data_IF_070153676338
#
_entry.id   IF_070153676338
#
_cell.length_a   1.000
_cell.length_b   1.000
_cell.length_c   1.000
_cell.angle_alpha   90.00
_cell.angle_beta   90.00
_cell.angle_gamma   90.00
#
_symmetry.space_group_name_H-M   'P 1'
#
loop_
_entity.id
_entity.type
_entity.pdbx_description
1 polymer ?
#
# COMPACT_ATOMS: atom_id res chain seq x y z
N UNK A 1 -25.12 -22.49 12.62
CA UNK A 1 -25.68 -22.14 11.25
C UNK A 1 -25.34 -22.33 10.05
N UNK A 2 -25.70 -23.24 9.16
CA UNK A 2 -25.08 -23.14 7.66
C UNK A 2 -25.62 -21.97 7.13
N UNK A 3 -24.26 -21.50 6.35
CA UNK A 3 -24.41 -20.40 5.81
C UNK A 3 -24.90 -20.77 3.71
N UNK A 4 -26.11 -20.27 3.33
CA UNK A 4 -26.70 -20.69 2.55
C UNK A 4 -25.33 -20.01 1.17
N UNK A 5 -25.45 -20.81 -0.03
CA UNK A 5 -25.02 -20.12 -1.19
C UNK A 5 -25.88 -19.65 -2.12
N UNK A 6 -25.69 -18.11 -2.60
CA UNK A 6 -25.73 -17.57 -3.73
C UNK A 6 -26.52 -18.26 -5.20
N UNK A 7 -27.40 -17.90 -5.43
CA UNK A 7 -27.54 -18.55 -6.60
C UNK A 7 -28.52 -17.41 -7.85
N UNK A 8 -28.16 -17.41 -9.09
CA UNK A 8 -28.70 -16.79 -9.79
C UNK A 8 -29.71 -16.97 -10.41
N UNK A 9 -30.82 -16.36 -10.44
CA UNK A 9 -32.09 -16.09 -10.50
C UNK A 9 -33.12 -16.50 -12.01
N UNK A 10 -31.20 -16.23 -13.16
CA UNK A 10 -31.89 -16.58 -14.58
C UNK A 10 -31.49 -17.84 -14.92
N UNK A 11 -30.28 -18.67 -14.49
CA UNK A 11 -29.59 -19.42 -15.12
C UNK A 11 -29.58 -20.53 -13.81
N UNK A 12 -30.34 -22.22 -15.00
CA UNK A 12 -30.94 -23.31 -14.10
C UNK A 12 -29.51 -23.90 -12.70
N UNK A 13 -28.72 -23.49 -12.93
CA UNK A 13 -27.43 -24.03 -11.93
C UNK A 13 -26.13 -22.97 -11.87
N UNK A 14 -26.56 -22.03 -11.81
CA UNK A 14 -25.84 -20.84 -11.55
C UNK A 14 -25.55 -20.27 -10.20
N UNK A 15 -24.34 -19.96 -9.54
CA UNK A 15 -23.56 -19.62 -8.09
C UNK A 15 -23.34 -18.51 -8.69
N UNK A 16 -24.01 -17.23 -7.75
CA UNK A 16 -23.55 -16.15 -7.85
C UNK A 16 -22.20 -15.66 -7.08
N UNK A 17 -21.21 -15.31 -7.33
CA UNK A 17 -20.11 -14.60 -6.50
C UNK A 17 -19.66 -13.39 -6.92
N UNK A 18 -19.57 -12.64 -5.39
CA UNK A 18 -19.02 -11.23 -5.38
C UNK A 18 -17.93 -11.41 -6.50
N UNK A 19 -17.22 -9.66 -7.08
CA UNK A 19 -16.61 -9.11 -8.08
C UNK A 19 -15.35 -9.04 -7.09
N UNK A 20 -14.30 -10.22 -7.53
CA UNK A 20 -13.11 -10.44 -7.05
C UNK A 20 -13.09 -11.67 -7.50
N UNK A 21 -11.35 -11.40 -7.92
CA UNK A 21 -10.84 -12.45 -8.77
C UNK A 21 -10.60 -14.24 -7.93
N UNK A 22 -10.60 -14.70 -8.08
CA UNK A 22 -10.52 -16.51 -7.61
C UNK A 22 -9.41 -16.86 -8.37
N UNK A 23 -8.46 -17.61 -7.42
CA UNK A 23 -7.45 -18.44 -7.84
C UNK A 23 -7.96 -19.47 -9.49
N UNK A 24 -6.99 -19.01 -10.28
CA UNK A 24 -6.94 -19.46 -11.49
C UNK A 24 -7.80 -19.02 -12.52
N UNK A 25 -8.53 -17.86 -12.14
CA UNK A 25 -9.38 -16.31 -12.49
C UNK A 25 -8.26 -15.52 -13.71
N UNK A 26 -8.37 -15.21 -14.58
CA UNK A 26 -7.82 -13.98 -15.03
C UNK A 26 -8.03 -12.65 -14.75
N UNK A 27 -6.89 -11.52 -14.21
CA UNK A 27 -7.76 -10.65 -13.59
C UNK A 27 -7.75 -9.64 -14.92
N UNK A 28 -8.82 -8.28 -14.25
CA UNK A 28 -9.48 -7.81 -15.45
C UNK A 28 -9.07 -7.11 -16.31
N UNK A 29 -9.38 -7.17 -17.85
CA UNK A 29 -8.10 -6.30 -19.01
C UNK A 29 -8.16 -4.90 -18.65
N UNK A 30 -8.86 -3.61 -17.80
CA UNK A 30 -8.56 -2.62 -17.24
C UNK A 30 -7.09 -2.95 -16.68
N UNK A 31 -6.82 -3.82 -15.94
CA UNK A 31 -5.23 -4.08 -15.19
C UNK A 31 -4.41 -4.52 -16.05
N UNK A 32 -4.27 -4.96 -17.36
CA UNK A 32 -3.78 -5.06 -17.99
C UNK A 32 -3.17 -3.93 -19.00
N UNK A 33 -3.96 -3.22 -19.02
CA UNK A 33 -4.42 -1.72 -20.09
C UNK A 33 -3.59 -1.00 -18.92
N UNK A 34 -3.92 -0.40 -17.62
CA UNK A 34 -3.40 0.36 -17.07
C UNK A 34 -1.83 -0.18 -16.31
N UNK A 35 -1.41 -1.24 -16.62
CA UNK A 35 -0.10 -1.63 -16.34
C UNK A 35 0.60 -1.51 -17.65
N UNK A 36 -0.19 -1.24 -18.32
CA UNK A 36 0.66 -1.44 -20.14
C UNK A 36 1.35 0.31 -20.22
N UNK A 37 0.66 1.17 -19.67
CA UNK A 37 0.54 2.56 -19.92
C UNK A 37 1.90 3.07 -18.59
N UNK A 38 1.15 2.34 -17.20
CA UNK A 38 1.75 2.94 -16.01
C UNK A 38 3.20 2.66 -16.22
N UNK A 39 3.27 1.60 -16.44
CA UNK A 39 5.05 0.88 -16.73
C UNK A 39 6.17 1.86 -16.87
N UNK A 40 5.89 2.77 -17.99
CA UNK A 40 6.72 3.72 -18.70
C UNK A 40 6.36 5.31 -18.51
N UNK A 41 5.66 5.23 -17.26
CA UNK A 41 5.28 6.54 -16.90
C UNK A 41 5.86 7.18 -15.31
N UNK A 42 5.84 5.74 -14.73
CA UNK A 42 6.52 5.70 -12.96
C UNK A 42 7.37 6.54 -12.46
N UNK A 43 7.85 7.15 -11.90
CA UNK A 43 8.76 7.75 -11.19
C UNK A 43 9.35 7.01 -10.04
N UNK A 44 8.34 6.50 -9.30
CA UNK A 44 8.65 5.60 -7.91
C UNK A 44 7.47 4.83 -7.66
N UNK A 45 7.97 3.31 -7.22
CA UNK A 45 7.27 2.61 -6.81
C UNK A 45 7.14 1.88 -5.35
N UNK A 46 5.85 2.13 -4.80
CA UNK A 46 6.30 2.01 -3.20
C UNK A 46 5.30 0.71 -2.98
N UNK A 47 5.29 -0.31 -2.59
CA UNK A 47 5.19 -1.70 -2.41
C UNK A 47 4.78 -1.70 -0.68
N UNK A 48 3.52 -1.54 -0.25
CA UNK A 48 3.26 -1.64 1.16
C UNK A 48 2.11 -3.36 1.38
N UNK A 49 2.50 -3.47 2.39
CA UNK A 49 1.47 -4.87 3.14
C UNK A 49 1.65 -6.04 2.16
N UNK A 50 2.24 -5.91 1.32
CA UNK A 50 2.07 -7.43 -0.08
C UNK A 50 3.53 -8.01 0.35
N UNK A 51 3.39 -9.36 0.03
CA UNK A 51 4.03 -10.72 0.18
C UNK A 51 4.70 -10.95 -1.42
N UNK A 52 4.06 -10.42 -2.45
CA UNK A 52 4.18 -10.60 -3.70
C UNK A 52 4.64 -11.99 -4.28
N UNK A 53 3.53 -12.62 -3.59
CA UNK A 53 4.03 -14.20 -4.19
C UNK A 53 2.85 -14.72 -4.94
N UNK A 54 1.82 -13.69 -5.71
CA UNK A 54 0.54 -14.07 -6.21
C UNK A 54 0.88 -13.61 -7.80
N UNK A 55 0.96 -14.12 -8.61
CA UNK A 55 1.80 -13.27 -9.83
C UNK A 55 -0.36 -13.23 -10.20
N UNK A 56 -0.55 -12.06 -11.10
CA UNK A 56 0.39 -11.62 -11.96
C UNK A 56 0.94 -10.64 -11.32
N UNK A 57 0.36 -9.69 -10.14
CA UNK A 57 1.05 -8.26 -9.60
C UNK A 57 2.23 -8.51 -9.09
N UNK A 58 2.52 -9.89 -8.77
CA UNK A 58 4.03 -9.53 -8.01
C UNK A 58 4.93 -9.88 -8.94
N UNK A 59 4.56 -9.55 -10.36
CA UNK A 59 5.75 -9.23 -11.83
C UNK A 59 5.86 -8.07 -12.09
N UNK A 60 5.19 -7.21 -10.84
CA UNK A 60 4.97 -5.25 -11.20
C UNK A 60 6.31 -4.72 -11.02
N UNK A 61 6.91 -5.18 -9.83
CA UNK A 61 8.10 -4.68 -9.37
C UNK A 61 9.12 -4.63 -10.78
N UNK A 62 9.28 -5.76 -11.29
CA UNK A 62 10.54 -6.15 -12.42
C UNK A 62 9.90 -5.95 -13.51
N UNK A 63 8.54 -5.42 -13.70
CA UNK A 63 7.87 -4.97 -14.87
C UNK A 63 8.52 -3.24 -15.33
N UNK A 64 8.66 -2.41 -14.46
CA UNK A 64 9.20 -1.44 -14.83
C UNK A 64 10.82 -1.09 -14.78
N UNK A 65 10.89 0.45 -15.02
CA UNK A 65 12.49 0.67 -15.37
C UNK A 65 12.85 0.18 -14.26
N UNK A 66 14.12 -0.32 -14.24
CA UNK A 66 15.09 -0.88 -13.06
C UNK A 66 15.77 0.21 -12.44
N UNK A 67 15.75 1.92 -12.80
CA UNK A 67 16.30 3.12 -11.99
C UNK A 67 15.02 3.54 -11.37
N UNK A 68 14.11 3.20 -11.59
CA UNK A 68 12.74 3.78 -10.68
C UNK A 68 12.97 3.55 -9.76
N UNK A 69 13.51 4.25 -8.69
CA UNK A 69 13.36 3.93 -6.83
C UNK A 69 12.32 3.26 -6.54
N UNK A 70 12.47 2.30 -5.86
CA UNK A 70 11.68 1.15 -5.09
C UNK A 70 11.22 1.57 -3.45
N UNK A 71 10.56 1.18 -2.84
CA UNK A 71 10.21 1.83 -1.35
C UNK A 71 9.48 0.50 -1.09
N UNK A 72 10.03 -0.68 -0.16
CA UNK A 72 9.07 -1.84 0.50
C UNK A 72 8.53 -1.22 1.52
N UNK A 73 7.64 -1.37 2.14
CA UNK A 73 6.78 -1.16 3.52
C UNK A 73 5.86 -2.08 4.06
N UNK A 74 6.36 -3.03 4.79
CA UNK A 74 6.11 -4.36 5.21
C UNK A 74 6.40 -4.82 6.69
N UNK A 75 5.83 -5.78 7.21
CA UNK A 75 5.94 -6.18 8.83
C UNK A 75 7.69 -6.88 8.26
N UNK A 76 7.66 -7.41 7.38
CA UNK A 76 9.00 -8.61 7.04
C UNK A 76 9.55 -8.41 6.24
N UNK A 77 10.72 -8.35 5.34
CA UNK A 77 11.50 -8.52 3.97
C UNK A 77 10.91 -9.65 3.37
N UNK A 78 11.08 -9.37 2.01
CA UNK A 78 10.42 -10.33 1.21
C UNK A 78 11.40 -10.97 0.53
N UNK A 79 11.81 -12.68 0.29
CA UNK A 79 12.64 -13.40 -0.99
C UNK A 79 12.43 -13.36 -2.08
N UNK A 80 13.50 -12.58 -2.83
CA UNK A 80 13.59 -12.71 -4.11
C UNK A 80 13.11 -11.29 -4.24
N UNK A 81 12.92 -10.30 -4.04
CA UNK A 81 12.38 -8.65 -4.30
C UNK A 81 13.27 -8.01 -3.12
N UNK A 82 14.29 -6.94 -3.64
CA UNK A 82 15.12 -5.47 -2.97
C UNK A 82 14.96 -4.53 -3.65
N UNK A 83 14.03 -3.93 -2.67
CA UNK A 83 13.75 -2.41 -2.75
C UNK A 83 14.94 -1.75 -2.58
N UNK A 84 14.63 -0.45 -2.79
CA UNK A 84 16.09 0.32 -2.64
C UNK A 84 16.33 1.05 -1.05
N UNK A 85 14.86 0.69 -0.73
CA UNK A 85 14.48 1.50 0.69
C UNK A 85 13.58 0.23 1.72
N UNK A 86 13.80 -0.11 2.52
CA UNK A 86 13.17 -1.21 3.50
C UNK A 86 12.59 -0.65 4.31
N UNK A 87 11.02 -0.18 5.05
CA UNK A 87 10.95 0.27 6.22
C UNK A 87 9.83 -0.74 6.37
N UNK A 88 10.12 -1.62 7.94
CA UNK A 88 10.20 -2.97 8.34
C UNK A 88 9.34 -2.25 9.70
N UNK A 89 7.70 -2.76 9.31
CA UNK A 89 6.77 -2.19 10.95
C UNK A 89 5.63 -2.67 10.40
N UNK A 90 4.91 -1.43 11.15
CA UNK A 90 3.25 -1.56 11.03
C UNK A 90 3.24 -0.34 9.36
N UNK A 91 2.74 -0.69 8.57
CA UNK A 91 2.67 0.27 7.51
C UNK A 91 1.38 1.42 7.98
N UNK A 92 0.84 1.58 8.86
CA UNK A 92 0.30 2.57 8.80
C UNK A 92 0.59 3.45 9.71
N UNK A 93 1.93 3.36 11.21
CA UNK A 93 2.58 3.95 11.51
C UNK A 93 3.51 4.72 10.86
N UNK A 94 4.11 3.46 10.07
CA UNK A 94 5.01 4.38 8.83
C UNK A 94 4.70 5.34 7.97
N UNK A 95 3.56 4.82 7.51
CA UNK A 95 2.65 5.99 6.52
C UNK A 95 2.26 7.07 7.32
N UNK A 96 2.13 7.10 8.74
CA UNK A 96 1.68 8.38 9.48
C UNK A 96 3.32 9.43 9.54
N UNK A 97 4.32 8.51 10.01
CA UNK A 97 5.65 8.86 9.99
C UNK A 97 6.03 9.54 8.48
N UNK A 98 5.85 9.44 7.34
CA UNK A 98 6.39 9.56 6.28
C UNK A 98 5.54 11.10 5.63
N UNK A 99 4.02 10.94 6.57
CA UNK A 99 3.47 12.26 6.10
C UNK A 99 3.43 13.19 6.60
N UNK A 100 3.85 12.95 8.53
CA UNK A 100 4.65 14.26 9.13
C UNK A 100 6.29 14.29 8.45
N UNK A 101 6.85 14.05 7.84
CA UNK A 101 8.18 14.23 7.56
C UNK A 101 7.86 15.05 6.08
N UNK A 102 7.01 14.74 5.19
CA UNK A 102 6.70 15.55 3.89
C UNK A 102 5.22 17.02 4.37
N UNK A 103 5.31 17.18 5.21
CA UNK A 103 4.66 17.95 5.86
C UNK A 103 3.23 18.72 5.01
N UNK A 104 3.20 20.01 4.88
CA UNK A 104 1.90 20.73 4.74
C UNK A 104 0.98 19.94 4.08
N UNK A 105 -0.23 19.76 3.66
CA UNK A 105 -1.51 19.47 3.43
C UNK A 105 -1.62 17.69 4.19
N UNK A 106 -0.50 16.90 3.84
CA UNK A 106 -0.35 15.81 4.46
C UNK A 106 -0.51 15.57 6.15
N UNK A 107 -0.12 16.99 6.80
CA UNK A 107 -0.64 17.06 8.04
C UNK A 107 -1.92 17.10 8.15
N UNK A 108 -2.33 18.48 7.11
CA UNK A 108 -3.96 18.92 7.93
C UNK A 108 -5.28 17.30 7.36
N UNK A 109 -4.90 16.72 6.28
CA UNK A 109 -5.58 14.99 6.18
C UNK A 109 -5.64 14.48 7.76
N UNK A 110 -4.69 14.85 8.66
CA UNK A 110 -4.56 13.76 9.73
C UNK A 110 -5.82 14.59 10.63
N UNK A 111 -5.98 15.74 11.25
CA UNK A 111 -6.91 16.57 11.95
C UNK A 111 -8.55 16.16 11.31
N UNK A 112 -8.27 16.38 10.17
CA UNK A 112 -9.61 15.54 9.47
C UNK A 112 -10.34 14.35 9.87
N UNK A 113 -9.36 13.07 10.15
CA UNK A 113 -9.44 12.06 10.25
C UNK A 113 -9.93 11.68 11.78
N UNK A 114 -8.91 12.43 12.44
CA UNK A 114 -9.32 12.41 13.78
C UNK A 114 -10.32 12.87 14.42
N UNK A 115 -11.13 13.97 13.59
CA UNK A 115 -12.31 14.55 14.39
C UNK A 115 -13.61 13.66 13.78
N UNK A 116 -13.45 12.77 13.12
CA UNK A 116 -14.31 11.73 12.69
C UNK A 116 -14.41 10.63 13.60
N UNK A 117 -13.18 10.14 14.28
CA UNK A 117 -13.04 9.13 15.45
C UNK A 117 -13.08 9.19 16.75
N UNK A 118 -13.66 10.35 17.64
CA UNK A 118 -14.10 10.63 18.39
C UNK A 118 -15.06 10.83 18.98
N UNK A 119 -15.77 9.40 18.71
CA UNK A 119 -17.68 8.49 19.34
C UNK A 119 -17.22 7.74 20.32
N UNK A 120 -17.15 8.21 21.64
CA UNK A 120 -17.19 7.63 22.42
C UNK A 120 -16.16 6.59 23.97
N UNK A 121 -15.37 6.75 24.74
CA UNK A 121 -15.28 6.40 25.93
C UNK A 121 -13.82 6.03 26.42
N UNK A 122 -13.34 7.19 26.88
CA UNK A 122 -12.49 6.81 28.49
C UNK A 122 -10.53 6.52 28.17
N UNK A 123 -10.30 7.41 29.03
CA UNK A 123 -8.99 8.21 29.60
C UNK A 123 -8.07 6.40 29.09
N UNK A 124 -7.28 6.88 28.02
CA UNK A 124 -5.78 6.05 27.76
C UNK A 124 -4.53 6.66 27.65
N UNK A 125 -3.86 6.44 28.46
CA UNK A 125 -2.26 6.98 28.93
C UNK A 125 -1.64 7.87 27.34
N UNK A 126 -1.51 9.06 27.65
CA UNK A 126 -0.67 9.87 26.75
C UNK A 126 1.45 8.87 26.72
N UNK A 127 0.72 7.86 25.56
CA UNK A 127 2.48 7.63 24.91
C UNK A 127 3.22 8.11 24.32
N UNK A 128 4.08 8.83 25.23
CA UNK A 128 5.38 9.42 24.71
C UNK A 128 6.02 8.74 23.57
N UNK A 129 5.88 9.27 22.64
CA UNK A 129 6.07 8.46 21.05
C UNK A 129 7.74 8.55 21.16
N UNK A 130 8.47 7.40 20.62
CA UNK A 130 9.87 7.44 20.74
C UNK A 130 10.48 8.67 19.74
N UNK A 131 11.25 9.31 19.74
CA UNK A 131 12.21 10.00 18.91
C UNK A 131 11.83 8.78 17.85
N UNK A 132 11.64 9.07 16.29
CA UNK A 132 12.07 8.46 15.12
C UNK A 132 13.08 8.27 15.12
N UNK A 133 14.66 8.83 15.97
CA UNK A 133 15.85 8.22 15.86
C UNK A 133 15.84 7.37 15.89
N UNK A 134 15.41 6.58 17.09
CA UNK A 134 15.50 5.90 18.52
C UNK A 134 14.77 4.64 17.71
N UNK A 135 13.67 4.46 16.61
CA UNK A 135 12.86 3.04 16.58
C UNK A 135 13.34 2.39 15.26
N UNK A 136 14.53 3.13 14.86
CA UNK A 136 15.17 2.51 13.19
C UNK A 136 16.73 2.30 13.83
N UNK A 137 17.09 1.49 14.00
CA UNK A 137 18.36 1.29 14.55
C UNK A 137 19.05 0.72 13.28
N UNK A 138 19.60 1.83 11.97
CA UNK A 138 20.41 1.85 10.84
C UNK A 138 19.32 2.21 9.61
N UNK A 139 19.96 3.47 9.25
CA UNK A 139 19.75 4.50 8.04
C UNK A 139 18.86 5.13 8.07
N UNK A 140 18.48 6.14 8.83
CA UNK A 140 17.57 7.36 7.96
C UNK A 140 18.13 7.74 6.82
N UNK A 141 17.78 7.63 5.74
CA UNK A 141 18.27 8.46 4.82
C UNK A 141 17.10 9.64 4.85
N UNK A 142 17.45 10.58 4.70
CA UNK A 142 16.34 11.62 4.49
C UNK A 142 15.62 11.70 2.95
N UNK A 143 14.42 11.41 3.21
CA UNK A 143 14.03 10.77 2.16
C UNK A 143 13.75 12.22 1.01
N UNK A 144 13.21 13.80 1.57
CA UNK A 144 13.07 14.84 0.87
C UNK A 144 14.60 14.97 0.35
N UNK A 145 15.58 14.54 0.69
CA UNK A 145 16.64 14.74 0.01
C UNK A 145 17.35 13.96 -1.34
N UNK A 146 16.12 13.03 -1.65
CA UNK A 146 16.58 12.17 -2.10
C UNK A 146 15.60 11.69 -3.60
N UNK A 147 14.12 12.51 -3.14
CA UNK A 147 13.04 12.76 -3.82
C UNK A 147 13.50 13.93 -4.92
N UNK A 148 13.51 13.72 -6.17
CA UNK A 148 12.89 15.03 -7.13
C UNK A 148 12.53 16.38 -6.95
N UNK A 149 12.92 17.29 -7.31
CA UNK A 149 11.96 18.53 -6.64
C UNK A 149 10.69 17.99 -7.79
N UNK A 150 9.63 18.57 -7.11
CA UNK A 150 7.85 18.06 -7.73
C UNK A 150 7.94 16.45 -7.65
N UNK A 151 8.17 15.83 -6.73
CA UNK A 151 7.72 14.50 -6.49
C UNK A 151 6.47 14.51 -5.65
N UNK A 152 5.42 14.33 -6.01
CA UNK A 152 3.92 13.70 -5.16
C UNK A 152 3.73 12.35 -5.24
N UNK A 153 2.99 11.91 -3.97
CA UNK A 153 2.42 10.81 -4.25
C UNK A 153 1.66 10.44 -4.47
N UNK A 154 1.16 10.36 -5.90
CA UNK A 154 0.08 9.91 -5.88
C UNK A 154 -0.40 7.99 -5.83
N UNK A 155 -1.24 7.80 -4.60
CA UNK A 155 -1.02 6.51 -4.37
C UNK A 155 -2.20 6.29 -5.25
N UNK A 156 -1.74 5.08 -6.55
CA UNK A 156 -3.38 4.70 -7.01
C UNK A 156 -3.55 3.36 -6.48
N UNK A 157 -4.23 3.12 -5.48
CA UNK A 157 -5.16 1.43 -4.72
C UNK A 157 -5.44 0.66 -5.75
N UNK A 158 -4.76 -0.09 -6.27
CA UNK A 158 -4.73 -0.76 -6.90
C UNK A 158 -5.44 -1.99 -5.99
N UNK A 159 -6.87 -1.81 -5.18
CA UNK A 159 -7.71 -2.56 -4.75
C UNK A 159 -8.06 -4.09 -5.80
N UNK A 160 -7.26 -5.34 -5.67
CA UNK A 160 -7.38 -6.34 -6.16
C UNK A 160 -8.42 -7.08 -5.17
#
# INVERSE_FOLDING_TARGET
MAKRVAHCPRCTVGVIKPDIVFFGEDLSKDFHTQMAIDKDDVDLLVVIGSSLKVRPVSLIPFSVDPNVPQILINREPLSGYRADIELLGNCDDIIEDICLALGGPFIMKRLEISDISEGNDSEGVAVKRPRLEDMYERRYIPVAKHLPEHTYFQVNLLLV
#
